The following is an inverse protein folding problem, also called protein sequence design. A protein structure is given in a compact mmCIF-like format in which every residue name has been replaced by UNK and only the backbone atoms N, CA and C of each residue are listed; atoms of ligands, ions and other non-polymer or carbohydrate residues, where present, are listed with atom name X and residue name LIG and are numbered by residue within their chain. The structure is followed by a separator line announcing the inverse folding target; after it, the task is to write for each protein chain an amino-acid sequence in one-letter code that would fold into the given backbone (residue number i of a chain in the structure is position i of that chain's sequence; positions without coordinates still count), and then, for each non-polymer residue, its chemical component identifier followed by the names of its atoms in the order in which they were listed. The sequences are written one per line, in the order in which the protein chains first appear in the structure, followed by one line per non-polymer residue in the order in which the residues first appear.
data_IF_466626931972
#
_entry.id   IF_466626931972
#
_cell.length_a   1.000
_cell.length_b   1.000
_cell.length_c   1.000
_cell.angle_alpha   90.00
_cell.angle_beta   90.00
_cell.angle_gamma   90.00
#
_symmetry.space_group_name_H-M   'P 1'
#
loop_
_entity.id
_entity.type
_entity.pdbx_description
1 polymer ?
#
# COMPACT_ATOMS: atom_id res chain seq x y z
N UNK A 1 -24.67 48.02 -23.83
CA UNK A 1 -23.10 47.48 -23.50
C UNK A 1 -23.71 45.94 -22.62
N UNK A 2 -23.68 45.25 -23.42
CA UNK A 2 -23.33 43.79 -23.11
C UNK A 2 -22.29 43.12 -22.35
N UNK A 3 -22.02 42.70 -21.47
CA UNK A 3 -20.83 42.20 -20.91
C UNK A 3 -21.03 40.67 -21.48
N UNK A 4 -20.63 39.82 -21.95
CA UNK A 4 -20.60 38.59 -22.33
C UNK A 4 -19.57 37.74 -21.18
N UNK A 5 -20.53 37.09 -20.17
CA UNK A 5 -20.38 35.51 -19.39
C UNK A 5 -19.16 34.52 -20.10
N UNK A 6 -17.91 35.01 -20.24
CA UNK A 6 -17.86 34.09 -21.36
C UNK A 6 -16.96 32.69 -19.60
N UNK A 7 -18.05 31.30 -19.80
CA UNK A 7 -17.59 30.50 -19.00
C UNK A 7 -16.34 29.65 -19.52
N UNK A 8 -15.18 29.80 -19.06
CA UNK A 8 -13.89 29.15 -19.13
C UNK A 8 -14.31 27.17 -18.74
N UNK A 9 -14.45 26.52 -19.44
CA UNK A 9 -15.03 24.59 -19.92
C UNK A 9 -13.13 24.77 -19.42
N UNK A 10 -13.31 23.98 -18.12
CA UNK A 10 -12.13 23.73 -17.67
C UNK A 10 -11.88 22.22 -18.32
N UNK A 11 -11.70 21.92 -19.39
CA UNK A 11 -11.12 20.75 -20.61
C UNK A 11 -10.56 19.97 -19.39
N UNK A 12 -10.72 18.80 -19.23
CA UNK A 12 -10.52 17.83 -18.44
C UNK A 12 -9.66 16.45 -19.71
N UNK A 13 -8.25 17.53 -19.89
CA UNK A 13 -6.91 16.66 -20.67
C UNK A 13 -6.49 16.06 -20.01
N UNK A 14 -6.86 14.68 -20.05
CA UNK A 14 -6.00 13.50 -19.69
C UNK A 14 -4.75 13.58 -19.83
N UNK A 15 -3.63 13.09 -18.97
CA UNK A 15 -1.93 14.06 -19.04
C UNK A 15 -1.57 13.01 -19.88
N UNK A 16 -1.19 13.25 -20.89
CA UNK A 16 -0.25 12.29 -22.05
C UNK A 16 0.74 11.75 -21.32
N UNK A 17 1.35 10.71 -21.35
CA UNK A 17 2.38 9.96 -20.87
C UNK A 17 3.39 10.59 -21.00
N UNK A 18 3.77 10.81 -20.45
CA UNK A 18 5.55 11.06 -20.05
C UNK A 18 6.33 10.45 -19.86
N UNK A 19 7.01 9.53 -20.04
CA UNK A 19 8.27 8.56 -19.94
C UNK A 19 9.15 9.05 -19.09
N UNK A 20 9.35 10.07 -18.42
CA UNK A 20 10.41 10.58 -17.75
C UNK A 20 11.20 9.88 -16.88
N UNK A 21 11.87 8.62 -16.97
CA UNK A 21 11.96 7.56 -15.83
C UNK A 21 12.44 6.21 -16.46
N UNK A 22 14.06 5.92 -16.05
CA UNK A 22 14.32 4.51 -16.83
C UNK A 22 13.08 3.43 -16.84
N UNK A 23 13.24 3.31 -17.61
CA UNK A 23 12.20 1.74 -18.13
C UNK A 23 12.12 0.95 -17.19
N UNK A 24 11.20 1.03 -15.77
CA UNK A 24 11.14 -0.20 -14.64
C UNK A 24 11.24 -1.62 -15.03
N UNK A 25 12.00 -2.55 -15.02
CA UNK A 25 11.90 -3.65 -15.22
C UNK A 25 10.26 -4.52 -15.10
N UNK A 26 9.50 -5.23 -15.73
CA UNK A 26 7.98 -5.77 -15.89
C UNK A 26 8.07 -6.75 -14.71
N UNK A 27 9.41 -7.25 -14.62
CA UNK A 27 9.70 -8.98 -13.80
C UNK A 27 10.31 -8.05 -12.45
N UNK A 28 10.29 -8.52 -11.57
CA UNK A 28 11.08 -8.27 -10.37
C UNK A 28 11.30 -9.83 -10.06
N UNK A 29 12.38 -10.07 -9.64
CA UNK A 29 12.50 -11.60 -9.17
C UNK A 29 13.74 -11.25 -7.58
N UNK A 30 13.58 -11.73 -6.83
CA UNK A 30 14.58 -12.11 -5.74
C UNK A 30 14.55 -13.51 -4.95
N UNK A 31 15.07 -13.65 -4.00
CA UNK A 31 15.45 -15.11 -3.90
C UNK A 31 14.46 -15.87 -3.09
N UNK A 32 12.98 -15.16 -2.58
CA UNK A 32 11.96 -15.43 -2.05
C UNK A 32 10.71 -14.95 -2.75
N UNK A 33 10.60 -14.69 -3.82
CA UNK A 33 9.85 -14.26 -5.32
C UNK A 33 9.43 -13.66 -6.06
N UNK A 34 8.84 -13.38 -7.01
CA UNK A 34 8.47 -12.37 -8.07
C UNK A 34 7.51 -12.18 -7.85
N UNK A 35 7.12 -10.65 -8.63
CA UNK A 35 6.15 -10.09 -9.21
C UNK A 35 6.12 -9.04 -10.85
N UNK A 36 5.19 -9.90 -11.28
CA UNK A 36 5.11 -9.06 -12.66
C UNK A 36 4.22 -8.15 -13.16
N UNK A 37 5.08 -7.00 -13.45
CA UNK A 37 4.37 -5.63 -13.69
C UNK A 37 3.86 -5.53 -15.38
N UNK A 38 4.34 -6.55 -16.14
CA UNK A 38 4.07 -6.37 -17.18
C UNK A 38 1.99 -6.31 -17.61
N UNK A 39 1.56 -6.69 -16.60
CA UNK A 39 0.33 -6.19 -16.75
C UNK A 39 -0.04 -4.91 -16.41
N UNK A 40 0.92 -4.17 -16.03
CA UNK A 40 0.56 -2.73 -15.07
C UNK A 40 0.68 -3.06 -13.37
N UNK A 41 -0.46 -1.81 -13.13
CA UNK A 41 -0.90 -2.08 -11.44
C UNK A 41 -1.27 -3.70 -11.21
N UNK A 42 -0.71 -3.72 -10.20
CA UNK A 42 -0.99 -5.08 -9.25
C UNK A 42 -1.65 -4.97 -7.73
N UNK A 43 -2.08 -5.89 -7.61
CA UNK A 43 -3.03 -5.88 -6.20
C UNK A 43 -2.14 -6.50 -4.99
N UNK A 44 -2.03 -5.15 -4.30
CA UNK A 44 -1.56 -6.17 -2.71
C UNK A 44 -2.92 -6.51 -1.51
N UNK A 45 -3.58 -7.48 -1.69
CA UNK A 45 -4.62 -8.11 -0.45
C UNK A 45 -4.10 -7.91 1.27
N UNK A 46 -4.98 -7.02 1.97
CA UNK A 46 -4.87 -6.59 3.11
C UNK A 46 -5.61 -8.08 4.18
N UNK A 47 -4.58 -8.52 4.77
CA UNK A 47 -4.78 -9.82 5.38
C UNK A 47 -4.63 -8.86 7.13
N UNK A 48 -5.78 -8.48 7.73
CA UNK A 48 -5.75 -8.15 9.11
C UNK A 48 -5.47 -9.33 10.15
N UNK A 49 -4.22 -9.80 10.97
CA UNK A 49 -4.54 -10.57 12.17
C UNK A 49 -4.60 -9.90 13.23
N UNK A 50 -5.90 -9.53 13.49
CA UNK A 50 -6.11 -8.56 14.53
C UNK A 50 -7.68 -9.45 15.25
N UNK A 51 -7.71 -9.55 16.82
CA UNK A 51 -9.35 -9.87 16.98
C UNK A 51 -10.42 -9.47 16.84
N UNK A 52 -10.71 -8.29 16.26
CA UNK A 52 -11.97 -7.74 15.66
C UNK A 52 -11.98 -8.15 14.44
N UNK A 53 -11.00 -8.66 13.44
CA UNK A 53 -11.27 -8.80 12.08
C UNK A 53 -12.04 -10.14 12.12
N UNK A 54 -11.96 -11.43 13.56
CA UNK A 54 -12.67 -12.36 13.28
C UNK A 54 -13.23 -13.01 14.70
N UNK A 55 -13.89 -11.92 15.33
CA UNK A 55 -14.51 -11.83 16.79
C UNK A 55 -15.61 -12.88 17.26
N UNK A 56 -15.25 -14.03 16.76
CA UNK A 56 -16.51 -15.23 16.74
C UNK A 56 -15.67 -16.65 17.12
N UNK A 57 -14.40 -16.55 17.54
CA UNK A 57 -13.84 -17.94 18.15
C UNK A 57 -12.59 -17.27 18.74
N UNK A 58 -12.27 -18.98 19.34
CA UNK A 58 -11.14 -19.01 19.76
C UNK A 58 -9.79 -18.54 19.03
N UNK A 59 -8.47 -18.42 19.88
CA UNK A 59 -6.92 -18.20 19.04
C UNK A 59 -6.86 -18.91 17.79
N UNK A 60 -7.41 -20.76 17.83
CA UNK A 60 -6.86 -21.64 16.77
C UNK A 60 -8.46 -20.87 15.50
N UNK A 61 -9.10 -20.81 15.81
CA UNK A 61 -10.02 -20.73 14.81
C UNK A 61 -9.85 -19.24 13.93
N UNK A 62 -9.03 -18.02 14.44
CA UNK A 62 -8.77 -17.32 13.89
C UNK A 62 -7.08 -17.27 12.85
N UNK A 63 -6.52 -17.85 13.61
CA UNK A 63 -5.10 -18.29 12.55
C UNK A 63 -5.98 -19.46 11.04
N UNK A 64 -6.92 -19.90 11.42
CA UNK A 64 -7.17 -20.95 10.36
C UNK A 64 -8.73 -19.89 9.33
N UNK A 65 -8.93 -19.32 9.75
CA UNK A 65 -9.68 -17.84 9.32
C UNK A 65 -8.85 -17.05 8.52
N UNK A 66 -7.96 -16.62 9.04
CA UNK A 66 -6.64 -15.91 8.23
C UNK A 66 -6.35 -16.54 7.08
N UNK A 67 -6.10 -17.76 7.52
CA UNK A 67 -5.27 -18.60 6.30
C UNK A 67 -6.04 -18.77 4.67
N UNK A 68 -7.34 -19.22 5.14
CA UNK A 68 -8.39 -18.94 4.33
C UNK A 68 -8.71 -18.28 3.80
N UNK A 69 -9.19 -16.79 4.25
CA UNK A 69 -8.67 -15.56 3.84
C UNK A 69 -7.98 -14.84 2.73
N UNK A 70 -6.69 -15.35 3.06
CA UNK A 70 -5.41 -15.41 2.37
C UNK A 70 -5.39 -16.35 0.85
N UNK A 71 -5.85 -17.34 1.49
CA UNK A 71 -5.75 -18.09 0.38
C UNK A 71 -7.22 -17.66 -1.09
N UNK A 72 -8.31 -17.12 -0.18
CA UNK A 72 -9.41 -16.48 -1.04
C UNK A 72 -8.40 -15.78 -1.58
N UNK A 73 -7.90 -14.25 -1.22
CA UNK A 73 -7.26 -13.14 -1.58
C UNK A 73 -6.44 -13.74 -3.19
N UNK A 74 -5.64 -15.05 -3.09
CA UNK A 74 -4.84 -15.13 -3.74
C UNK A 74 -5.91 -16.09 -5.16
N UNK A 75 -6.55 -16.67 -4.73
CA UNK A 75 -7.32 -16.81 -5.92
C UNK A 75 -8.19 -15.91 -6.54
N UNK A 76 -8.84 -15.25 -6.07
CA UNK A 76 -9.37 -13.49 -6.60
C UNK A 76 -8.37 -12.55 -7.57
N UNK A 77 -6.87 -12.91 -7.28
CA UNK A 77 -6.09 -11.86 -8.25
C UNK A 77 -4.71 -11.25 -7.23
N UNK A 78 -4.55 -11.32 -6.45
CA UNK A 78 -3.80 -10.57 -5.57
C UNK A 78 -2.91 -11.23 -5.57
N UNK A 79 -2.04 -10.36 -6.26
CA UNK A 79 -0.26 -10.67 -6.19
C UNK A 79 0.50 -10.90 -5.48
N UNK A 80 0.22 -9.79 -3.98
CA UNK A 80 1.11 -9.91 -3.02
C UNK A 80 -0.55 -9.88 -1.61
N UNK A 81 0.20 -11.01 -0.87
CA UNK A 81 -0.54 -10.49 0.12
C UNK A 81 -0.05 -10.13 1.81
N UNK A 82 -0.65 -8.88 2.27
CA UNK A 82 0.27 -8.17 2.97
C UNK A 82 -0.56 -8.36 4.43
N UNK A 83 0.52 -9.11 5.60
CA UNK A 83 0.40 -9.78 6.70
C UNK A 83 0.36 -8.27 7.88
N UNK A 84 -1.25 -8.24 8.40
CA UNK A 84 -0.42 -7.18 9.79
C UNK A 84 -1.03 -8.15 11.22
N UNK A 85 0.06 -7.82 12.30
CA UNK A 85 -0.46 -8.70 13.42
C UNK A 85 -1.00 -7.43 14.75
N UNK A 86 -0.74 -5.97 14.37
CA UNK A 86 -1.21 -4.81 14.99
C UNK A 86 -2.00 -3.97 14.03
N UNK A 87 -3.01 -3.55 14.48
CA UNK A 87 -3.89 -2.20 13.51
C UNK A 87 -3.17 -1.33 13.65
N UNK A 88 -3.15 -0.15 13.34
CA UNK A 88 -2.58 0.68 12.98
C UNK A 88 -3.63 1.97 13.13
N UNK A 89 -4.95 1.53 13.49
CA UNK A 89 -6.03 2.41 13.45
C UNK A 89 -5.77 3.65 15.06
N UNK A 90 -6.19 4.86 14.91
CA UNK A 90 -5.65 5.52 16.02
C UNK A 90 -6.30 5.30 17.39
N UNK A 91 -7.38 4.32 17.37
CA UNK A 91 -7.97 4.42 18.40
C UNK A 91 -7.51 3.37 19.03
N UNK A 92 -6.81 2.33 18.10
CA UNK A 92 -6.19 0.76 18.48
C UNK A 92 -5.58 0.81 19.68
N UNK A 93 -4.99 0.25 20.91
CA UNK A 93 -4.16 -0.10 21.89
C UNK A 93 -2.60 -1.04 21.00
N UNK A 94 -1.38 -0.40 21.44
CA UNK A 94 -0.48 -0.93 20.81
C UNK A 94 -0.37 -2.68 21.77
N UNK A 95 -0.12 -3.41 21.03
CA UNK A 95 0.29 -4.99 21.03
C UNK A 95 1.90 -5.13 21.32
N UNK A 96 1.76 -6.22 22.56
CA UNK A 96 3.39 -6.70 22.74
C UNK A 96 3.95 -7.52 21.28
N UNK A 97 5.40 -6.96 21.30
CA UNK A 97 6.12 -7.60 20.15
C UNK A 97 5.39 -9.14 20.15
N UNK A 98 5.89 -9.98 20.88
CA UNK A 98 5.50 -11.35 21.09
C UNK A 98 3.92 -11.61 20.76
N UNK A 99 2.76 -11.24 21.23
CA UNK A 99 2.00 -11.00 20.56
C UNK A 99 2.00 -11.17 19.13
N UNK A 100 2.13 -10.09 18.38
CA UNK A 100 2.62 -9.92 16.98
C UNK A 100 3.16 -10.73 16.38
N UNK A 101 4.39 -11.33 17.12
CA UNK A 101 5.16 -12.71 16.46
C UNK A 101 3.54 -13.62 16.06
N UNK A 102 3.79 -14.14 17.54
CA UNK A 102 2.36 -15.22 17.98
C UNK A 102 0.98 -15.17 16.41
N UNK A 103 0.73 -13.85 16.74
CA UNK A 103 -0.37 -14.13 15.00
C UNK A 103 -0.08 -13.87 14.29
N UNK A 104 1.11 -13.36 13.54
CA UNK A 104 1.47 -13.65 12.13
C UNK A 104 2.29 -15.14 11.95
N UNK A 105 3.25 -15.50 12.25
CA UNK A 105 4.39 -16.25 12.43
C UNK A 105 3.21 -17.68 11.88
N UNK A 106 2.47 -18.22 12.19
CA UNK A 106 1.20 -19.87 12.15
C UNK A 106 0.74 -19.10 10.87
N UNK A 107 0.38 -17.80 10.52
CA UNK A 107 -0.45 -17.45 9.25
C UNK A 107 0.05 -17.60 8.28
N UNK A 108 1.34 -16.74 8.22
CA UNK A 108 2.53 -17.08 7.08
C UNK A 108 3.05 -18.25 6.37
N UNK A 109 3.15 -19.28 8.12
CA UNK A 109 3.54 -20.85 7.65
C UNK A 109 2.63 -21.27 7.27
N UNK A 110 1.17 -21.13 7.43
CA UNK A 110 0.07 -21.61 6.89
C UNK A 110 -0.34 -21.17 5.46
N UNK A 111 0.31 -20.19 4.92
CA UNK A 111 -0.18 -19.59 3.61
C UNK A 111 0.82 -19.91 2.63
N UNK A 112 2.19 -19.84 2.82
CA UNK A 112 3.89 -20.18 1.76
C UNK A 112 3.21 -21.85 1.59
N UNK A 113 2.64 -22.42 2.05
CA UNK A 113 2.49 -23.83 1.78
C UNK A 113 1.98 -24.26 0.67
N UNK A 114 0.79 -23.04 0.47
CA UNK A 114 -0.88 -23.15 -0.67
C UNK A 114 -0.36 -22.25 -2.09
N UNK A 115 0.14 -20.76 -1.35
CA UNK A 115 -0.04 -20.09 -2.43
C UNK A 115 1.75 -19.77 -3.02
N UNK A 116 1.19 -19.12 -4.34
CA UNK A 116 2.62 -18.75 -4.99
C UNK A 116 2.83 -17.49 -5.04
N UNK A 117 1.92 -16.09 -4.40
CA UNK A 117 2.24 -15.03 -4.69
C UNK A 117 3.21 -15.06 -3.33
N UNK A 118 3.75 -13.86 -3.09
CA UNK A 118 5.01 -13.45 -1.94
C UNK A 118 4.02 -12.67 -1.26
N UNK A 119 4.73 -13.15 0.46
CA UNK A 119 3.88 -12.92 1.41
C UNK A 119 4.62 -11.71 2.44
N UNK A 120 4.38 -10.43 2.10
CA UNK A 120 4.20 -9.03 2.38
C UNK A 120 4.03 -8.89 4.29
N UNK A 121 5.14 -8.85 5.05
CA UNK A 121 4.79 -8.78 6.43
C UNK A 121 4.57 -6.76 6.40
N UNK A 122 3.52 -6.51 7.26
CA UNK A 122 3.23 -5.06 7.79
C UNK A 122 3.29 -4.68 8.71
N UNK A 123 4.59 -4.18 9.14
CA UNK A 123 5.25 -3.83 10.41
C UNK A 123 6.33 -2.94 10.70
N UNK A 124 6.51 -2.18 11.44
CA UNK A 124 7.84 -1.22 11.96
C UNK A 124 8.67 -1.63 12.94
N UNK A 125 8.35 -3.08 13.73
CA UNK A 125 8.74 -4.09 14.82
C UNK A 125 9.69 -4.72 13.88
N UNK A 126 11.25 -4.81 14.07
CA UNK A 126 12.30 -5.23 13.49
C UNK A 126 11.83 -6.62 14.08
N UNK A 127 11.67 -7.06 15.39
CA UNK A 127 11.91 -8.57 15.95
C UNK A 127 11.01 -9.18 15.31
N UNK A 128 9.48 -8.47 14.84
CA UNK A 128 8.33 -8.71 14.66
C UNK A 128 8.72 -9.44 12.67
N UNK A 129 9.15 -7.87 12.14
CA UNK A 129 9.57 -8.74 10.63
C UNK A 129 11.04 -9.84 10.47
N UNK A 130 11.98 -9.95 11.35
CA UNK A 130 12.85 -10.99 11.40
C UNK A 130 12.07 -12.44 11.51
N UNK A 131 11.05 -12.46 12.66
CA UNK A 131 10.11 -13.59 12.67
C UNK A 131 9.65 -13.77 11.75
N UNK A 132 8.39 -12.98 10.91
CA UNK A 132 7.95 -13.44 9.47
C UNK A 132 8.76 -13.96 8.63
N UNK A 133 9.82 -12.99 8.60
CA UNK A 133 10.57 -13.77 7.20
C UNK A 133 11.50 -14.93 7.48
N UNK A 134 12.11 -14.82 8.92
CA UNK A 134 12.35 -17.13 9.16
C UNK A 134 11.05 -17.61 8.74
N UNK A 135 10.03 -17.60 9.23
CA UNK A 135 8.37 -17.89 8.53
C UNK A 135 8.12 -17.98 7.28
N UNK A 136 8.52 -17.56 6.92
CA UNK A 136 8.67 -17.26 4.68
C UNK A 136 7.91 -16.35 4.36
N UNK A 137 7.97 -15.13 5.10
CA UNK A 137 7.44 -13.53 4.75
C UNK A 137 8.64 -13.32 3.14
N UNK A 138 8.40 -12.57 1.96
CA UNK A 138 9.32 -12.32 0.98
C UNK A 138 9.26 -10.92 0.87
N UNK A 139 8.87 -9.89 1.44
CA UNK A 139 8.81 -8.47 1.65
C UNK A 139 8.36 -8.21 3.02
N UNK A 140 8.91 -6.64 3.22
CA UNK A 140 8.58 -5.81 4.22
C UNK A 140 7.59 -4.46 4.12
N UNK A 141 7.03 -4.44 4.44
CA UNK A 141 6.08 -3.44 4.12
C UNK A 141 6.29 -2.75 5.92
N UNK A 142 6.83 -1.23 5.59
CA UNK A 142 7.04 -0.61 6.66
C UNK A 142 6.55 0.84 6.96
N UNK A 143 5.38 1.12 7.51
CA UNK A 143 4.95 2.36 7.69
C UNK A 143 5.79 3.80 8.25
N UNK A 144 6.92 3.75 8.74
CA UNK A 144 8.08 4.36 9.38
C UNK A 144 9.37 4.33 8.16
N UNK A 145 9.30 3.98 7.00
CA UNK A 145 10.35 4.36 6.52
C UNK A 145 11.15 3.66 6.54
N UNK A 146 11.61 2.63 7.46
CA UNK A 146 12.82 2.09 7.67
C UNK A 146 13.60 2.80 8.58
N UNK A 147 12.34 3.14 9.91
CA UNK A 147 13.43 4.54 10.97
C UNK A 147 13.81 4.01 12.30
N UNK A 148 14.28 2.49 12.23
CA UNK A 148 14.99 1.63 12.73
C UNK A 148 15.86 1.41 11.90
N UNK A 149 17.35 1.36 11.66
CA UNK A 149 18.22 0.89 10.71
C UNK A 149 18.49 -0.52 10.96
N UNK A 150 18.08 -1.17 12.00
CA UNK A 150 18.00 -2.55 11.76
C UNK A 150 17.33 -3.31 10.53
N UNK A 151 15.86 -2.44 10.47
CA UNK A 151 15.15 -2.71 9.31
C UNK A 151 15.56 -3.28 8.26
N UNK A 152 16.47 -1.45 7.71
CA UNK A 152 16.95 -1.54 6.49
C UNK A 152 18.42 -2.69 6.11
N UNK A 153 19.32 -2.89 7.79
CA UNK A 153 20.33 -3.95 7.16
C UNK A 153 19.36 -5.43 7.38
N UNK A 154 18.27 -5.56 7.87
CA UNK A 154 17.72 -6.76 7.78
C UNK A 154 16.99 -7.17 6.46
N UNK A 155 16.17 -6.10 6.16
CA UNK A 155 15.96 -6.34 4.45
C UNK A 155 16.87 -6.00 2.96
N UNK A 156 17.86 -5.56 3.31
CA UNK A 156 19.15 -5.93 2.58
C UNK A 156 19.97 -7.15 3.12
N UNK A 157 20.24 -8.06 3.93
CA UNK A 157 20.82 -9.07 4.27
C UNK A 157 19.94 -10.02 3.79
N UNK A 158 18.54 -10.46 3.92
CA UNK A 158 17.51 -11.11 3.83
C UNK A 158 17.12 -11.02 1.88
N UNK A 159 18.09 -9.59 1.39
CA UNK A 159 17.50 -9.40 0.08
C UNK A 159 15.99 -9.29 -0.68
N UNK A 160 15.20 -8.65 0.58
CA UNK A 160 13.94 -9.09 0.44
C UNK A 160 13.30 -7.78 -0.14
N UNK A 161 12.25 -6.66 -1.21
CA UNK A 161 11.56 -6.05 -1.46
C UNK A 161 11.17 -5.32 0.41
N UNK A 162 11.47 -3.62 0.09
CA UNK A 162 10.39 -2.62 1.18
C UNK A 162 9.68 -1.92 0.74
N UNK A 163 8.53 -1.92 1.45
CA UNK A 163 7.72 -0.34 1.47
C UNK A 163 7.75 0.59 2.28
N UNK A 164 8.02 1.79 1.93
CA UNK A 164 8.80 2.65 2.46
C UNK A 164 7.41 3.55 2.82
N UNK A 165 6.92 3.78 3.86
CA UNK A 165 5.27 4.53 3.35
C UNK A 165 5.96 5.94 4.38
N UNK A 166 5.35 7.21 3.97
CA UNK A 166 5.14 8.58 4.96
C UNK A 166 3.95 8.56 5.60
N UNK A 167 4.44 8.68 6.71
CA UNK A 167 3.58 9.15 8.13
C UNK A 167 3.77 10.23 9.15
N UNK A 168 3.10 11.45 9.70
CA UNK A 168 3.24 12.39 10.07
C UNK A 168 2.99 12.29 11.85
N UNK A 169 3.94 11.88 12.92
CA UNK A 169 3.43 11.57 13.98
C UNK A 169 3.20 9.84 14.27
N UNK A 170 2.51 9.28 14.95
CA UNK A 170 2.60 8.04 15.22
C UNK A 170 1.08 7.46 14.76
N UNK A 171 0.94 6.43 14.75
CA UNK A 171 -0.47 6.01 14.76
C UNK A 171 -1.27 6.51 15.50
N UNK A 172 -0.87 6.71 16.84
CA UNK A 172 -1.73 6.66 18.01
C UNK A 172 -1.88 8.77 17.93
N UNK A 173 -1.39 8.89 17.07
CA UNK A 173 -1.53 10.72 17.40
C UNK A 173 -1.03 11.90 16.18
N UNK A 174 -1.16 10.51 14.58
CA UNK A 174 -1.22 10.95 13.59
C UNK A 174 -2.40 11.69 13.27
N UNK A 175 -3.68 11.85 13.53
CA UNK A 175 -4.60 12.32 13.41
C UNK A 175 -4.51 13.87 14.32
N UNK A 176 -4.16 14.27 14.95
CA UNK A 176 -3.94 15.50 15.89
C UNK A 176 -3.45 16.44 15.01
N UNK A 177 -4.53 17.27 14.78
CA UNK A 177 -3.31 18.20 13.39
C UNK A 177 -2.97 18.32 13.17
N UNK A 178 -2.45 17.31 11.51
CA UNK A 178 -1.84 17.24 11.09
C UNK A 178 -1.34 18.38 9.98
N UNK A 179 -0.17 19.22 9.97
CA UNK A 179 -0.26 20.50 9.49
C UNK A 179 1.11 20.04 8.64
N UNK A 180 1.22 20.71 7.02
CA UNK A 180 1.84 20.81 5.71
C UNK A 180 1.74 21.83 5.21
N UNK A 181 3.15 22.64 4.91
CA UNK A 181 3.05 23.34 4.38
C UNK A 181 2.31 23.08 2.52
N UNK A 182 2.92 22.29 2.20
CA UNK A 182 2.90 21.82 1.14
C UNK A 182 3.06 20.25 1.06
N UNK A 183 1.92 19.37 1.22
CA UNK A 183 1.77 18.52 1.53
C UNK A 183 2.32 17.39 0.58
N UNK A 184 2.32 17.73 -0.49
CA UNK A 184 2.92 16.85 -1.91
C UNK A 184 4.44 16.91 -1.65
N UNK A 185 4.82 17.96 -2.06
CA UNK A 185 6.42 18.65 -1.72
C UNK A 185 7.08 17.93 -0.36
N UNK A 186 6.67 17.85 0.75
CA UNK A 186 7.16 17.66 1.81
C UNK A 186 7.30 16.16 2.04
N UNK A 187 5.95 15.28 1.85
CA UNK A 187 5.50 13.83 1.25
C UNK A 187 7.13 13.31 0.23
N UNK A 188 7.17 13.89 -0.78
CA UNK A 188 7.30 12.91 -1.90
C UNK A 188 9.34 13.28 -1.49
N UNK A 189 9.71 14.68 -0.86
CA UNK A 189 11.37 14.54 -0.04
C UNK A 189 11.33 14.03 0.63
N UNK A 190 10.68 13.72 1.79
CA UNK A 190 10.27 12.61 2.52
C UNK A 190 11.06 11.40 2.26
N UNK A 191 9.99 11.01 1.06
CA UNK A 191 10.31 9.64 0.49
C UNK A 191 11.68 9.41 -0.18
N UNK A 192 12.06 10.55 -1.15
CA UNK A 192 12.96 10.76 -1.69
C UNK A 192 14.22 10.36 -0.79
N UNK A 193 14.13 10.74 0.26
CA UNK A 193 15.47 10.26 1.11
C UNK A 193 15.24 8.99 1.77
N UNK A 194 13.95 9.11 2.18
CA UNK A 194 14.30 7.30 3.01
C UNK A 194 14.61 6.59 1.75
N UNK A 195 13.68 6.82 0.39
CA UNK A 195 14.57 5.27 -0.60
C UNK A 195 16.51 5.75 -0.74
N UNK A 196 16.58 6.46 -0.97
CA UNK A 196 17.89 6.71 -0.97
C UNK A 196 18.97 6.23 -0.03
N UNK A 197 18.23 6.25 1.55
CA UNK A 197 18.68 5.56 2.49
C UNK A 197 18.49 4.49 2.56
N UNK A 198 17.62 3.74 1.84
CA UNK A 198 17.02 2.62 2.22
C UNK A 198 18.66 1.58 0.53
N UNK A 199 19.19 2.36 -0.35
CA UNK A 199 19.92 2.35 -1.05
C UNK A 199 21.26 2.33 -0.57
N UNK A 200 21.58 2.84 0.43
CA UNK A 200 22.47 3.15 1.10
C UNK A 200 23.20 1.64 2.13
N UNK A 201 21.88 0.92 2.54
CA UNK A 201 22.20 -0.36 3.16
C UNK A 201 22.13 -1.42 2.03
N UNK A 202 22.00 -1.24 0.84
CA UNK A 202 22.49 -2.37 -0.18
C UNK A 202 20.92 -2.68 -0.47
N UNK A 203 19.99 -1.73 -0.31
CA UNK A 203 18.75 -2.34 -1.11
C UNK A 203 18.59 -1.78 -2.50
N UNK A 204 18.86 -2.91 -3.47
CA UNK A 204 18.15 -2.82 -4.98
C UNK A 204 17.27 -1.78 -5.16
N UNK A 205 17.75 -0.29 -5.73
CA UNK A 205 16.60 0.28 -6.47
C UNK A 205 14.93 -0.10 -6.45
N UNK A 206 15.39 -1.30 -7.45
CA UNK A 206 14.03 -2.06 -8.45
C UNK A 206 12.91 -3.10 -6.80
N UNK A 207 13.85 -3.29 -5.90
CA UNK A 207 13.08 -3.44 -4.25
C UNK A 207 12.41 -2.73 -3.90
N UNK A 208 12.57 -1.46 -4.15
CA UNK A 208 12.28 -0.06 -3.18
C UNK A 208 10.49 0.48 -3.59
N UNK A 209 9.95 0.14 -2.62
CA UNK A 209 8.02 0.98 -3.05
C UNK A 209 8.15 1.91 -2.12
N UNK A 210 7.77 3.04 -2.76
CA UNK A 210 7.24 4.11 -1.87
C UNK A 210 5.68 4.37 -1.64
N UNK A 211 5.30 4.68 -0.56
CA UNK A 211 3.90 4.88 -0.47
C UNK A 211 3.58 6.29 0.26
N UNK A 212 3.00 7.31 -0.66
CA UNK A 212 2.19 8.46 0.08
C UNK A 212 1.66 8.08 1.56
N UNK A 213 1.34 7.28 1.68
CA UNK A 213 0.26 7.56 2.84
C UNK A 213 -0.81 7.55 3.18
N UNK A 214 -1.60 7.71 2.31
CA UNK A 214 -3.14 7.78 2.55
C UNK A 214 -3.94 7.57 3.77
N UNK A 215 -4.31 8.47 4.06
CA UNK A 215 -4.72 8.70 5.32
C UNK A 215 -3.65 8.70 6.59
N UNK A 216 -2.69 8.40 6.90
CA UNK A 216 -1.76 8.38 7.95
C UNK A 216 -1.11 9.66 8.52
N UNK A 217 -1.73 10.84 9.01
CA UNK A 217 -1.26 11.79 9.73
C UNK A 217 -1.63 12.85 8.57
N UNK A 218 -2.83 12.53 8.09
CA UNK A 218 -3.52 14.07 6.62
C UNK A 218 -4.77 14.31 6.94
N UNK A 219 -4.98 15.41 6.46
CA UNK A 219 -6.59 15.78 6.55
C UNK A 219 -7.49 15.22 5.38
N UNK A 220 -8.71 15.67 4.76
CA UNK A 220 -9.48 14.92 3.78
C UNK A 220 -8.79 15.61 2.69
N UNK A 221 -8.45 17.01 2.84
CA UNK A 221 -7.48 17.70 1.91
C UNK A 221 -6.47 17.71 1.40
N UNK A 222 -5.45 17.33 2.66
CA UNK A 222 -4.23 16.50 2.06
C UNK A 222 -4.13 15.20 1.55
N UNK A 223 -5.30 14.52 1.40
CA UNK A 223 -5.45 13.14 1.33
C UNK A 223 -5.60 13.39 -0.65
N UNK A 224 -6.43 14.02 -0.86
CA UNK A 224 -7.34 14.47 -1.85
C UNK A 224 -5.75 15.11 -3.31
N UNK A 225 -5.41 16.07 -2.37
CA UNK A 225 -3.90 16.75 -3.15
C UNK A 225 -2.95 15.53 -3.12
N UNK A 226 -2.36 14.49 -2.33
CA UNK A 226 -1.95 13.38 -2.81
C UNK A 226 -2.20 12.93 -4.16
N UNK A 227 -3.54 11.77 -4.18
CA UNK A 227 -4.05 11.40 -5.02
C UNK A 227 -4.13 12.03 -6.26
N UNK A 228 -4.14 13.80 -6.52
CA UNK A 228 -4.40 14.25 -7.58
C UNK A 228 -2.77 14.75 -8.17
N UNK A 229 -1.59 14.23 -7.54
CA UNK A 229 -0.46 14.39 -7.75
C UNK A 229 0.29 12.97 -7.80
N UNK A 230 -0.31 12.08 -7.65
CA UNK A 230 0.05 10.78 -7.26
C UNK A 230 1.06 10.54 -8.56
N UNK A 231 0.98 11.18 -9.83
CA UNK A 231 2.08 11.18 -11.27
C UNK A 231 3.38 11.75 -10.98
N UNK A 232 3.47 12.66 -10.03
CA UNK A 232 4.80 13.35 -9.47
C UNK A 232 5.66 12.09 -8.42
N UNK A 233 4.67 11.05 -7.65
CA UNK A 233 5.13 9.82 -7.23
C UNK A 233 5.99 8.96 -7.94
N UNK A 234 5.07 8.97 -9.14
CA UNK A 234 5.57 8.01 -10.55
C UNK A 234 6.74 8.13 -11.17
N UNK A 235 6.73 10.00 -11.13
CA UNK A 235 7.78 10.26 -12.04
C UNK A 235 9.56 9.92 -10.91
N UNK A 236 9.11 9.66 -9.49
CA UNK A 236 10.73 9.14 -9.31
C UNK A 236 11.34 8.19 -9.45
N UNK A 237 10.79 7.46 -10.36
CA UNK A 237 11.31 6.04 -10.94
C UNK A 237 11.10 5.03 -9.92
N UNK A 238 11.11 5.17 -8.40
CA UNK A 238 10.34 4.21 -7.48
C UNK A 238 9.48 3.64 -8.06
N UNK A 239 9.32 2.24 -7.32
CA UNK A 239 7.79 1.77 -7.33
C UNK A 239 6.56 2.60 -6.58
N UNK A 240 5.43 2.56 -6.53
CA UNK A 240 4.67 3.61 -5.76
C UNK A 240 3.84 2.13 -5.74
N UNK A 241 3.44 2.62 -4.05
CA UNK A 241 2.11 1.43 -3.69
C UNK A 241 1.16 2.82 -3.00
N UNK A 242 0.17 2.36 -3.48
CA UNK A 242 -0.46 3.44 -2.85
C UNK A 242 -1.91 2.53 -1.70
N UNK A 243 -2.42 2.74 -0.81
CA UNK A 243 -3.73 1.90 0.21
C UNK A 243 -5.00 3.15 0.13
N UNK A 244 -5.67 3.23 -0.68
CA UNK A 244 -6.88 4.42 -0.24
C UNK A 244 -7.62 3.31 -0.13
N UNK A 245 -7.84 2.12 0.05
CA UNK A 245 -9.00 0.99 0.52
C UNK A 245 -9.47 1.03 1.65
N UNK A 246 -10.96 1.90 1.67
CA UNK A 246 -11.82 2.05 2.70
C UNK A 246 -11.82 2.89 3.81
N UNK A 247 -10.96 4.10 3.63
CA UNK A 247 -10.34 5.02 4.02
C UNK A 247 -11.28 6.14 4.65
N UNK A 248 -10.72 6.44 5.68
CA UNK A 248 -12.19 7.71 6.15
C UNK A 248 -12.30 8.68 5.18
N UNK A 249 -11.28 9.23 4.67
CA UNK A 249 -11.33 10.37 3.51
C UNK A 249 -12.71 10.29 2.62
N UNK A 250 -12.56 8.91 2.41
CA UNK A 250 -13.93 8.56 1.24
C UNK A 250 -15.01 8.54 2.33
N UNK A 251 -15.14 8.43 3.09
CA UNK A 251 -16.45 8.44 3.89
C UNK A 251 -16.62 9.27 4.52
N UNK A 252 -16.01 10.59 4.64
CA UNK A 252 -16.69 11.80 4.77
C UNK A 252 -17.06 12.61 3.79
N UNK A 253 -16.14 12.36 2.42
CA UNK A 253 -17.38 12.97 1.01
C UNK A 253 -18.23 12.43 1.13
N UNK A 254 -18.46 10.94 0.98
CA UNK A 254 -19.42 9.80 0.50
C UNK A 254 -20.78 10.02 1.67
N UNK A 255 -20.90 10.21 2.92
CA UNK A 255 -21.21 10.22 4.02
C UNK A 255 -21.73 8.80 4.49
N UNK A 256 -20.37 7.52 4.01
CA UNK A 256 -20.12 6.44 4.18
C UNK A 256 -19.70 6.16 5.90
N UNK A 257 -20.03 6.09 7.00
CA UNK A 257 -19.30 5.58 8.09
C UNK A 257 -18.89 4.51 8.12
N UNK A 258 -19.58 3.35 7.84
CA UNK A 258 -18.76 1.68 7.61
C UNK A 258 -17.89 1.83 6.64
N UNK A 259 -16.56 1.21 7.39
CA UNK A 259 -15.87 1.08 6.21
C UNK A 259 -16.25 0.12 4.81
N UNK A 260 -16.90 -0.71 4.78
CA UNK A 260 -17.30 -1.71 3.91
C UNK A 260 -17.97 -0.93 3.02
N UNK A 261 -18.61 -0.34 3.25
CA UNK A 261 -19.74 0.62 2.35
C UNK A 261 -19.08 1.27 1.17
N UNK A 262 -17.65 1.94 1.37
CA UNK A 262 -16.74 2.76 0.90
C UNK A 262 -16.45 2.26 -0.12
N UNK A 263 -16.95 1.00 -0.71
CA UNK A 263 -15.97 0.03 -2.16
C UNK A 263 -15.95 1.19 -3.26
N UNK A 264 -17.04 1.82 -3.51
CA UNK A 264 -17.10 2.66 -5.08
C UNK A 264 -15.84 3.70 -5.01
N UNK A 265 -15.98 4.05 -3.65
CA UNK A 265 -15.07 5.65 -3.52
C UNK A 265 -13.89 4.92 -3.32
N UNK A 266 -13.41 3.59 -2.70
CA UNK A 266 -12.06 3.45 -3.06
C UNK A 266 -11.93 2.65 -4.55
N UNK A 267 -12.78 2.08 -5.42
CA UNK A 267 -13.06 1.86 -6.81
C UNK A 267 -12.17 3.24 -7.52
N UNK A 268 -13.29 4.17 -7.40
CA UNK A 268 -12.41 5.51 -7.57
C UNK A 268 -11.37 6.03 -7.55
N UNK A 269 -10.54 5.78 -6.59
CA UNK A 269 -8.81 6.41 -5.82
C UNK A 269 -8.60 5.78 -6.49
N UNK A 270 -8.88 3.98 -6.99
CA UNK A 270 -8.28 2.81 -7.73
C UNK A 270 -7.75 3.51 -8.72
N UNK A 271 -8.76 3.63 -9.69
CA UNK A 271 -9.08 4.11 -11.39
C UNK A 271 -8.18 4.93 -11.04
N UNK A 272 -8.09 6.31 -10.59
CA UNK A 272 -6.85 6.93 -10.74
C UNK A 272 -5.61 6.78 -10.22
N UNK A 273 -5.38 5.92 -9.33
CA UNK A 273 -3.96 5.93 -9.03
C UNK A 273 -3.27 4.44 -10.62
N UNK A 274 -4.50 4.15 -11.08
CA UNK A 274 -3.92 3.02 -11.92
C UNK A 274 -3.57 3.92 -13.19
N UNK A 275 -4.45 5.16 -13.57
CA UNK A 275 -4.41 5.36 -14.71
C UNK A 275 -3.33 6.40 -14.25
N UNK A 276 -2.72 6.67 -13.48
CA UNK A 276 -1.41 7.67 -13.00
C UNK A 276 0.00 6.53 -12.84
N UNK A 277 -0.30 5.69 -13.58
CA UNK A 277 0.62 4.53 -13.47
C UNK A 277 1.58 4.08 -12.07
N UNK A 278 0.42 4.39 -10.62
CA UNK A 278 0.76 3.28 -9.82
C UNK A 278 1.44 2.07 -9.98
N UNK A 279 2.20 1.39 -9.42
CA UNK A 279 2.36 -0.12 -9.17
C UNK A 279 1.76 -0.83 -8.97
N UNK A 280 1.26 -0.36 -7.60
CA UNK A 280 0.61 -1.53 -6.42
C UNK A 280 -0.53 -0.89 -5.95
N UNK A 281 -1.79 -1.39 -5.86
CA UNK A 281 -2.70 -0.63 -4.92
C UNK A 281 -3.19 -1.90 -4.08
N UNK A 282 -2.90 -1.70 -2.65
CA UNK A 282 -2.88 -2.27 -1.32
C UNK A 282 -4.83 -2.01 -0.67
N UNK A 283 -5.70 -3.52 -1.00
CA UNK A 283 -6.87 -3.55 -0.86
C UNK A 283 -7.56 -4.65 0.10
N UNK A 284 -8.68 -3.85 0.78
CA UNK A 284 -9.47 -5.06 1.03
C UNK A 284 -10.22 -6.31 0.26
N UNK A 285 -10.91 -5.39 -0.74
CA UNK A 285 -11.72 -5.72 -1.91
C UNK A 285 -11.02 -6.39 -2.74
N UNK A 286 -10.23 -7.89 -2.90
CA UNK A 286 -9.64 -8.02 -4.17
C UNK A 286 -10.44 -8.40 -5.62
N UNK A 287 -11.24 -8.86 -5.44
CA UNK A 287 -12.05 -9.51 -6.69
C UNK A 287 -12.66 -7.67 -7.51
N UNK A 288 -13.33 -7.11 -7.14
CA UNK A 288 -13.72 -5.80 -7.06
C UNK A 288 -12.52 -4.99 -7.66
N UNK A 289 -11.83 -4.37 -7.23
CA UNK A 289 -10.40 -3.53 -7.29
C UNK A 289 -9.47 -4.31 -8.69
N UNK A 290 -9.70 -5.85 -8.81
CA UNK A 290 -8.96 -6.52 -9.99
C UNK A 290 -9.97 -5.91 -11.08
N UNK A 291 -11.22 -6.06 -11.31
CA UNK A 291 -12.09 -5.38 -12.40
C UNK A 291 -11.96 -4.13 -12.45
N UNK A 292 -11.50 -3.28 -11.11
CA UNK A 292 -11.56 -1.86 -11.57
C UNK A 292 -10.09 -1.94 -12.39
N UNK A 293 -9.11 -2.25 -11.89
CA UNK A 293 -7.60 -2.12 -13.01
C UNK A 293 -8.26 -2.72 -14.59
N UNK A 294 -8.61 -4.00 -14.34
CA UNK A 294 -9.00 -4.65 -16.06
C UNK A 294 -9.85 -3.58 -16.95
N UNK A 295 -11.06 -2.56 -16.72
CA UNK A 295 -11.16 -1.78 -17.27
C UNK A 295 -10.34 -0.41 -17.71
N UNK A 296 -9.70 0.13 -16.61
CA UNK A 296 -8.98 0.98 -16.87
C UNK A 296 -7.91 0.77 -17.70
N UNK A 297 -7.58 -0.40 -17.60
CA UNK A 297 -6.32 -0.57 -18.57
C UNK A 297 -6.72 -1.11 -19.72
N UNK A 298 -7.98 -1.39 -19.83
CA UNK A 298 -8.48 -1.79 -21.45
C UNK A 298 -9.13 -0.14 -21.84
N UNK A 299 -9.32 1.02 -21.56
CA UNK A 299 -9.21 1.89 -21.80
C UNK A 299 -8.07 3.03 -22.15
N UNK A 300 -7.30 2.37 -21.20
CA UNK A 300 -5.90 3.34 -21.71
C UNK A 300 -5.22 2.90 -23.09
N UNK A 301 -5.48 1.33 -23.39
CA UNK A 301 -4.64 0.49 -24.49
C UNK A 301 -5.59 0.85 -25.43
N UNK A 302 -6.42 1.94 -25.96
CA UNK A 302 -7.32 1.99 -27.63
C UNK A 302 -6.27 2.71 -27.97
N UNK A 303 -5.12 3.29 -28.21
CA UNK A 303 -4.45 4.04 -28.75
C UNK A 303 -3.67 2.68 -29.24
N UNK A 304 -4.09 1.70 -30.46
CA UNK A 304 -2.85 0.63 -30.98
C UNK A 304 -3.59 0.47 -31.82
#
# INVERSE_FOLDING_TARGET
MSKSNERKVVGWGLPHHYIVGGLKPTLLEWPRGRLDFSAGCIIMGVLNVTPDSFSDGGKFFDTGRAIAHGLEMAAEGAAIIDIGGESTRPTSAPISTAEQIKRVVPVIEGLIKNVSVPISIDTYNYEVAEAALQAGAAMINDITALSDERMGELAAKQQVPVVLMHMQGTPQTMQIEPKYRDVVGEVLEFLSERAKRAELFGIPRERIFIDPGIGFGKTVQHNLLLLNNIDKFVATGYRVLVGPSRKSFIGKITGKEKPAERIFGTAAAVALCVSAGVSVVRVHDVAEMLDVIKVVKAISQRDG
#
